data_IF_196574913179
#
_entry.id   IF_196574913179
#
_cell.length_a   1.000
_cell.length_b   1.000
_cell.length_c   1.000
_cell.angle_alpha   90.00
_cell.angle_beta   90.00
_cell.angle_gamma   90.00
#
_symmetry.space_group_name_H-M   'P 1'
#
loop_
_entity.id
_entity.type
_entity.pdbx_description
1 polymer ?
#
# COMPACT_ATOMS: atom_id res chain seq x y z
N UNK A 1 34.17 42.26 -4.44
CA UNK A 1 33.62 40.34 -4.48
C UNK A 1 33.89 39.63 -3.23
N UNK A 2 33.02 40.41 -2.25
CA UNK A 2 31.71 39.73 -1.96
C UNK A 2 31.34 38.20 -2.15
N UNK A 3 31.66 37.47 -1.18
CA UNK A 3 30.51 36.43 0.05
C UNK A 3 30.84 35.19 -0.88
N UNK A 4 31.43 33.65 -0.72
CA UNK A 4 30.03 32.87 0.36
C UNK A 4 30.59 31.94 0.91
N UNK A 5 30.81 31.88 2.40
CA UNK A 5 29.82 31.76 2.84
C UNK A 5 30.45 30.16 3.28
N UNK A 6 30.70 29.63 4.78
CA UNK A 6 31.00 28.20 5.01
C UNK A 6 29.60 27.63 5.59
N UNK A 7 29.86 26.42 5.51
CA UNK A 7 29.09 25.24 6.61
C UNK A 7 30.14 23.85 6.20
N UNK A 8 31.09 23.75 7.19
CA UNK A 8 30.93 22.81 8.46
C UNK A 8 30.05 21.43 8.15
N UNK A 9 30.62 20.34 8.15
CA UNK A 9 30.74 19.17 7.52
C UNK A 9 30.02 18.48 8.94
N UNK A 10 28.63 18.43 9.08
CA UNK A 10 28.27 18.12 10.47
C UNK A 10 28.20 16.81 10.53
N UNK A 11 29.15 16.07 11.62
CA UNK A 11 29.50 15.19 12.36
C UNK A 11 28.57 14.73 13.65
N UNK A 12 27.42 14.16 13.14
CA UNK A 12 26.92 13.36 13.84
C UNK A 12 27.52 12.02 14.52
N UNK A 13 27.92 12.11 15.63
CA UNK A 13 28.23 11.13 16.40
C UNK A 13 27.32 10.54 17.40
N UNK A 14 26.83 9.31 16.77
CA UNK A 14 26.17 8.73 17.90
C UNK A 14 26.48 7.21 18.70
N UNK A 15 28.07 6.97 18.38
CA UNK A 15 28.26 5.72 18.89
C UNK A 15 28.29 6.16 20.07
N UNK A 16 26.73 5.70 21.03
CA UNK A 16 26.57 5.95 22.44
C UNK A 16 26.65 4.61 22.92
N UNK A 17 27.23 3.27 22.79
CA UNK A 17 26.98 2.48 23.24
C UNK A 17 28.03 1.89 24.51
N UNK A 18 27.35 1.75 25.66
CA UNK A 18 27.88 1.72 27.02
C UNK A 18 28.47 -0.03 26.63
N UNK A 19 29.64 -0.24 26.75
CA UNK A 19 29.89 -1.63 26.30
C UNK A 19 29.73 -2.68 27.70
N UNK A 20 29.01 -3.79 27.49
CA UNK A 20 28.66 -4.42 28.66
C UNK A 20 29.42 -5.32 28.88
N UNK A 21 30.18 -5.60 30.20
CA UNK A 21 31.37 -6.82 30.53
C UNK A 21 30.95 -8.04 30.43
N UNK A 22 29.88 -8.23 29.73
CA UNK A 22 29.68 -10.00 29.67
C UNK A 22 29.82 -10.00 28.22
N UNK A 23 31.25 -10.75 28.09
CA UNK A 23 30.89 -11.66 26.67
C UNK A 23 30.11 -12.78 26.28
N UNK A 24 29.24 -12.58 25.44
CA UNK A 24 28.51 -13.61 24.82
C UNK A 24 28.00 -12.62 23.27
N UNK A 25 28.96 -14.04 22.41
CA UNK A 25 28.26 -14.35 21.22
C UNK A 25 28.03 -13.48 19.88
N UNK A 26 29.16 -13.31 19.37
CA UNK A 26 29.16 -12.44 18.17
C UNK A 26 28.57 -13.36 16.90
N UNK A 27 27.25 -13.37 17.25
CA UNK A 27 26.19 -13.76 16.44
C UNK A 27 25.42 -12.82 15.64
N UNK A 28 26.11 -12.13 15.14
CA UNK A 28 25.25 -11.08 14.59
C UNK A 28 25.45 -9.99 13.16
N UNK A 29 27.24 -10.77 12.52
CA UNK A 29 27.56 -10.22 11.42
C UNK A 29 27.30 -11.39 9.89
N UNK A 30 26.89 -11.63 10.07
CA UNK A 30 26.61 -13.04 8.82
C UNK A 30 24.91 -12.97 8.20
N UNK A 31 24.40 -12.10 8.21
CA UNK A 31 22.63 -11.84 7.66
C UNK A 31 23.03 -11.28 6.77
N UNK A 32 22.78 -11.86 5.44
CA UNK A 32 22.95 -11.69 3.86
C UNK A 32 21.42 -10.86 3.92
N UNK A 33 22.30 -9.26 4.09
CA UNK A 33 20.91 -8.08 3.72
C UNK A 33 20.77 -8.65 2.33
N UNK A 34 19.49 -8.34 2.27
CA UNK A 34 18.97 -8.00 0.20
C UNK A 34 19.65 -6.34 0.36
N UNK A 35 20.42 -6.44 -1.03
CA UNK A 35 20.48 -4.98 -1.22
C UNK A 35 19.48 -4.72 -1.83
N UNK A 36 18.09 -3.42 -1.21
CA UNK A 36 17.25 -2.92 -0.81
C UNK A 36 17.46 -1.82 -2.44
N UNK A 37 17.33 -1.83 -3.56
CA UNK A 37 17.56 -0.65 -4.72
C UNK A 37 15.95 0.27 -4.35
N UNK A 38 16.24 1.69 -4.28
CA UNK A 38 15.17 2.50 -4.32
C UNK A 38 14.98 2.97 -5.32
N UNK A 39 13.91 3.16 -6.46
CA UNK A 39 14.16 4.07 -7.42
C UNK A 39 12.58 5.04 -7.27
N UNK A 40 12.30 6.05 -7.85
CA UNK A 40 11.15 6.84 -8.16
C UNK A 40 9.88 6.04 -9.02
N UNK A 41 9.04 5.32 -8.43
CA UNK A 41 8.01 5.23 -8.90
C UNK A 41 7.26 5.98 -9.74
N UNK A 42 7.25 5.76 -11.38
CA UNK A 42 6.37 6.51 -12.40
C UNK A 42 5.87 5.10 -13.41
N UNK A 43 4.94 5.66 -14.23
CA UNK A 43 4.04 5.25 -15.17
C UNK A 43 3.18 3.89 -14.30
N UNK A 44 3.33 2.41 -15.15
CA UNK A 44 2.55 1.68 -14.65
C UNK A 44 2.73 0.95 -13.35
N UNK A 45 4.46 1.20 -12.86
CA UNK A 45 4.95 0.84 -11.54
C UNK A 45 4.16 1.77 -10.51
N UNK A 46 3.91 2.57 -10.65
CA UNK A 46 2.98 3.63 -9.74
C UNK A 46 1.66 3.57 -9.91
N UNK A 47 0.86 2.94 -10.58
CA UNK A 47 -0.30 2.37 -10.84
C UNK A 47 -0.57 1.40 -10.34
N UNK A 48 0.48 0.22 -10.75
CA UNK A 48 0.49 -1.20 -10.38
C UNK A 48 0.55 -0.95 -7.98
N UNK A 49 1.67 0.14 -7.81
CA UNK A 49 1.71 0.16 -6.43
C UNK A 49 0.76 0.36 -5.79
N UNK A 50 -0.05 -0.22 -4.90
CA UNK A 50 -1.23 -0.18 -4.14
C UNK A 50 -1.59 1.17 -3.13
N UNK A 51 -0.42 1.44 -2.67
CA UNK A 51 0.15 2.53 -1.88
C UNK A 51 0.14 4.07 -2.20
N UNK A 52 0.66 4.34 -3.23
CA UNK A 52 1.03 5.28 -4.19
C UNK A 52 -0.49 5.52 -5.06
N UNK A 53 -1.08 4.53 -5.79
CA UNK A 53 -1.79 4.64 -6.66
C UNK A 53 -3.02 5.50 -6.10
N UNK A 54 -3.60 6.65 -6.61
CA UNK A 54 -5.06 7.41 -6.29
C UNK A 54 -6.00 7.48 -7.56
N UNK A 55 -5.62 6.25 -8.31
CA UNK A 55 -6.70 6.71 -9.80
C UNK A 55 -6.90 7.31 -10.14
N UNK A 56 -7.97 7.99 -10.03
CA UNK A 56 -8.49 9.09 -11.22
C UNK A 56 -8.41 10.58 -10.55
N UNK A 57 -7.90 10.20 -9.46
CA UNK A 57 -7.65 11.23 -8.35
C UNK A 57 -6.08 12.25 -8.47
N UNK A 58 -5.43 11.32 -9.54
CA UNK A 58 -4.18 12.34 -9.87
C UNK A 58 -4.82 13.46 -10.93
N UNK A 59 -3.85 14.58 -10.37
CA UNK A 59 -4.29 15.88 -10.74
C UNK A 59 -3.16 15.85 -11.84
N UNK A 60 -3.99 16.82 -13.21
CA UNK A 60 -3.00 16.81 -14.21
C UNK A 60 -1.26 16.76 -14.26
N UNK A 61 -1.02 17.99 -13.33
CA UNK A 61 0.78 18.18 -12.85
C UNK A 61 1.27 16.78 -12.57
N UNK A 62 0.67 16.38 -12.07
CA UNK A 62 0.99 14.77 -11.15
C UNK A 62 1.06 13.94 -12.51
N UNK A 63 0.32 13.71 -13.47
CA UNK A 63 -0.20 12.86 -14.33
C UNK A 63 1.21 13.10 -15.36
N UNK A 64 1.47 14.82 -15.64
CA UNK A 64 2.25 15.04 -16.08
C UNK A 64 4.13 14.69 -15.79
N UNK A 65 3.85 15.04 -14.49
CA UNK A 65 5.48 14.65 -13.57
C UNK A 65 5.88 12.91 -13.60
N UNK A 66 4.75 12.25 -13.32
CA UNK A 66 5.22 10.71 -13.13
C UNK A 66 5.09 9.96 -14.21
N UNK A 67 4.35 10.80 -15.60
CA UNK A 67 4.52 9.25 -16.80
C UNK A 67 3.48 9.09 -17.05
N UNK A 68 2.06 9.50 -16.60
CA UNK A 68 1.15 8.81 -16.54
C UNK A 68 -0.39 9.52 -17.95
N UNK A 69 0.21 10.24 -18.33
CA UNK A 69 -0.47 10.90 -19.56
C UNK A 69 -0.62 10.47 -20.36
N UNK A 70 -1.93 9.64 -21.24
CA UNK A 70 -2.17 8.32 -21.83
C UNK A 70 -2.55 7.50 -20.69
N UNK A 71 -2.45 6.92 -19.93
CA UNK A 71 -2.65 5.91 -19.50
C UNK A 71 -3.80 6.03 -18.70
N UNK A 72 -4.70 7.29 -18.15
CA UNK A 72 -5.59 7.36 -17.41
C UNK A 72 -6.63 8.10 -18.53
N UNK A 73 -8.02 7.78 -17.85
CA UNK A 73 -8.89 8.68 -18.85
C UNK A 73 -8.85 10.16 -18.63
N UNK A 74 -9.32 11.39 -19.46
CA UNK A 74 -8.82 13.08 -19.26
C UNK A 74 -9.73 13.19 -18.17
N UNK A 75 -10.17 12.41 -17.54
CA UNK A 75 -11.03 13.24 -16.25
C UNK A 75 -10.73 12.90 -14.67
N UNK A 76 -10.21 13.76 -14.19
CA UNK A 76 -9.76 14.15 -12.71
C UNK A 76 -11.36 13.73 -11.90
N UNK A 77 -10.57 12.76 -11.19
CA UNK A 77 -12.41 12.97 -10.07
C UNK A 77 -11.65 12.97 -8.46
N UNK A 78 -12.28 13.45 -7.89
CA UNK A 78 -12.08 14.25 -6.06
C UNK A 78 -12.00 12.86 -5.37
N UNK A 79 -11.39 12.59 -4.66
CA UNK A 79 -11.22 11.47 -3.68
C UNK A 79 -12.60 11.15 -3.14
N UNK A 80 -13.26 12.02 -2.72
CA UNK A 80 -14.36 12.15 -1.90
C UNK A 80 -15.70 11.71 -3.04
N UNK A 81 -15.62 11.81 -4.26
CA UNK A 81 -16.55 11.69 -4.82
C UNK A 81 -16.15 10.30 -5.54
N UNK A 82 -14.61 9.87 -5.77
CA UNK A 82 -14.64 8.33 -5.96
C UNK A 82 -15.46 7.30 -4.65
N UNK A 83 -14.76 7.94 -3.45
CA UNK A 83 -15.44 6.94 -1.99
C UNK A 83 -17.39 6.94 -2.00
N UNK A 84 -17.65 8.09 -2.67
CA UNK A 84 -19.06 8.22 -3.14
C UNK A 84 -19.73 7.30 -4.02
N UNK A 85 -18.73 6.90 -4.87
CA UNK A 85 -19.24 6.34 -5.91
C UNK A 85 -19.23 4.66 -5.92
N UNK A 86 -18.10 4.64 -5.02
CA UNK A 86 -17.55 3.11 -5.01
C UNK A 86 -18.60 2.55 -3.14
N UNK A 87 -19.17 3.42 -2.61
CA UNK A 87 -20.01 2.87 -1.25
C UNK A 87 -21.38 2.67 -1.45
N UNK A 88 -22.05 3.49 -2.93
CA UNK A 88 -23.02 3.33 -3.51
C UNK A 88 -23.20 1.96 -4.64
N UNK A 89 -21.93 1.69 -5.16
CA UNK A 89 -21.88 0.11 -6.14
C UNK A 89 -21.64 -0.79 -4.93
N UNK A 90 -20.84 -0.37 -3.94
CA UNK A 90 -21.12 -1.73 -2.51
C UNK A 90 -22.19 -2.09 -2.09
N UNK A 91 -23.39 -1.25 -1.79
CA UNK A 91 -24.49 -1.10 -1.29
C UNK A 91 -25.19 -1.87 -2.34
N UNK A 92 -25.16 -1.87 -3.55
CA UNK A 92 -25.72 -2.65 -5.06
C UNK A 92 -25.85 -3.81 -4.53
N UNK A 93 -24.61 -4.48 -4.21
CA UNK A 93 -24.31 -5.80 -4.21
C UNK A 93 -25.05 -6.32 -3.32
N UNK A 94 -26.03 -7.90 -3.93
CA UNK A 94 -27.29 -8.53 -2.88
C UNK A 94 -26.18 -9.53 -2.56
N UNK A 95 -25.02 -9.76 -2.59
CA UNK A 95 -24.50 -10.80 -1.77
C UNK A 95 -23.25 -10.35 -0.89
N UNK A 96 -22.88 -10.79 -0.04
CA UNK A 96 -22.04 -10.53 0.97
C UNK A 96 -20.51 -10.60 0.30
N UNK A 97 -20.47 -11.83 -0.07
CA UNK A 97 -19.13 -12.51 -0.92
C UNK A 97 -18.92 -11.69 -1.72
N UNK A 98 -19.69 -10.75 -2.51
CA UNK A 98 -19.18 -9.97 -4.20
C UNK A 98 -18.98 -8.42 -3.44
N UNK A 99 -19.02 -8.15 -1.70
CA UNK A 99 -19.18 -6.73 -1.35
C UNK A 99 -18.04 -6.93 -1.11
N UNK A 100 -17.40 -8.29 -0.06
CA UNK A 100 -16.24 -8.76 0.26
C UNK A 100 -15.21 -8.59 -0.80
N UNK A 101 -15.39 -9.29 -2.36
CA UNK A 101 -14.53 -8.88 -3.21
C UNK A 101 -14.18 -7.48 -3.47
N UNK A 102 -15.23 -6.67 -3.81
CA UNK A 102 -15.10 -5.50 -3.91
C UNK A 102 -14.05 -4.62 -2.82
N UNK A 103 -14.26 -5.07 -2.01
CA UNK A 103 -13.38 -4.73 -0.92
C UNK A 103 -12.04 -4.69 -0.85
N UNK A 104 -11.61 -5.92 -1.41
CA UNK A 104 -10.25 -6.66 -1.54
C UNK A 104 -9.47 -6.18 -3.04
N UNK A 105 -10.48 -6.16 -4.10
CA UNK A 105 -10.05 -5.74 -5.09
C UNK A 105 -9.56 -4.14 -4.88
N UNK A 106 -10.07 -3.28 -4.09
CA UNK A 106 -9.93 -1.84 -3.62
C UNK A 106 -8.82 -1.79 -3.19
N UNK A 107 -8.39 -2.69 -1.92
CA UNK A 107 -7.47 -2.90 -1.17
C UNK A 107 -6.11 -3.15 -2.02
N UNK A 108 -5.64 -4.35 -2.88
CA UNK A 108 -5.14 -4.32 -3.88
C UNK A 108 -5.09 -3.08 -4.85
N UNK A 109 -5.84 -2.27 -5.12
CA UNK A 109 -5.63 -1.16 -5.83
C UNK A 109 -5.39 0.11 -5.22
N UNK A 110 -5.49 0.60 -4.24
CA UNK A 110 -5.72 2.08 -3.95
C UNK A 110 -6.03 1.61 -2.44
N UNK A 111 -4.60 1.66 -1.52
CA UNK A 111 -4.93 1.24 -0.39
C UNK A 111 -5.84 2.39 0.53
N UNK A 112 -5.30 3.69 -0.08
CA UNK A 112 -5.38 5.17 0.41
C UNK A 112 -7.07 4.73 0.55
N UNK A 113 -7.98 4.75 -0.30
CA UNK A 113 -9.05 5.04 -1.05
C UNK A 113 -9.88 3.90 0.12
N UNK A 114 -9.57 2.83 0.26
CA UNK A 114 -9.90 1.57 0.82
C UNK A 114 -10.22 1.93 2.26
N UNK A 115 -8.84 2.75 2.75
CA UNK A 115 -8.90 2.53 4.74
C UNK A 115 -9.81 4.14 5.06
N UNK A 116 -9.58 5.08 3.65
CA UNK A 116 -10.46 6.02 3.83
C UNK A 116 -12.35 5.78 4.12
N UNK A 117 -12.57 5.01 3.14
CA UNK A 117 -13.78 4.08 3.00
C UNK A 117 -14.26 3.40 4.02
N UNK A 118 -13.25 2.85 5.00
CA UNK A 118 -13.11 1.92 6.10
C UNK A 118 -13.39 2.95 7.25
N UNK A 119 -12.99 3.95 7.74
CA UNK A 119 -13.01 4.65 8.16
C UNK A 119 -14.50 5.65 8.22
N UNK A 120 -14.72 5.91 7.56
CA UNK A 120 -16.18 6.54 7.08
C UNK A 120 -17.06 5.99 7.51
N UNK A 121 -17.01 4.50 7.12
CA UNK A 121 -18.50 3.44 6.74
C UNK A 121 -18.16 2.37 8.15
N UNK A 122 -17.50 2.29 8.83
CA UNK A 122 -16.67 1.54 9.86
C UNK A 122 -18.10 0.32 10.20
N UNK A 123 -19.06 1.40 10.83
CA UNK A 123 -20.23 0.22 11.02
C UNK A 123 -20.86 -0.43 9.93
N UNK A 124 -20.74 -0.48 8.71
CA UNK A 124 -21.44 -1.15 7.72
C UNK A 124 -20.86 -1.81 6.83
N UNK A 125 -19.22 -1.62 7.29
CA UNK A 125 -18.25 -2.58 6.18
C UNK A 125 -17.31 -3.75 7.23
N UNK A 126 -17.28 -3.29 8.52
CA UNK A 126 -16.57 -4.26 9.72
C UNK A 126 -17.20 -5.25 9.76
N UNK A 127 -18.60 -6.00 9.67
CA UNK A 127 -19.40 -7.06 9.31
C UNK A 127 -18.64 -7.94 8.07
N UNK A 128 -18.45 -6.92 7.24
CA UNK A 128 -18.33 -7.81 5.92
C UNK A 128 -16.89 -8.29 5.62
N UNK A 129 -15.94 -7.38 6.30
CA UNK A 129 -14.66 -7.27 6.35
C UNK A 129 -13.91 -8.68 7.38
N UNK A 130 -14.35 -8.96 8.03
CA UNK A 130 -14.20 -9.24 9.27
C UNK A 130 -15.10 -10.87 9.58
N UNK A 131 -16.15 -11.25 8.82
CA UNK A 131 -16.84 -12.48 8.78
C UNK A 131 -16.08 -13.69 8.20
N UNK A 132 -15.55 -14.48 9.66
CA UNK A 132 -15.01 -15.44 9.07
C UNK A 132 -15.97 -16.50 7.98
N UNK A 133 -17.15 -16.75 8.45
CA UNK A 133 -18.29 -17.59 7.25
C UNK A 133 -17.79 -17.21 5.93
N UNK A 134 -17.34 -15.85 5.44
CA UNK A 134 -17.11 -15.45 4.08
C UNK A 134 -15.69 -15.84 3.79
N UNK A 135 -14.52 -15.73 4.59
CA UNK A 135 -12.75 -16.43 4.60
C UNK A 135 -13.71 -18.01 4.14
N UNK A 136 -14.13 -19.17 5.02
CA UNK A 136 -14.18 -20.95 4.95
C UNK A 136 -14.76 -20.20 3.35
N UNK A 137 -16.09 -19.43 2.58
CA UNK A 137 -16.19 -19.67 1.65
C UNK A 137 -15.55 -19.63 0.39
N UNK A 138 -15.07 -18.17 0.68
CA UNK A 138 -13.74 -18.05 0.00
C UNK A 138 -12.80 -18.74 -0.30
N UNK A 139 -11.95 -19.62 0.92
CA UNK A 139 -11.18 -20.43 1.23
C UNK A 139 -11.68 -21.82 -0.10
N UNK A 140 -12.89 -22.09 0.14
CA UNK A 140 -13.49 -23.68 -0.42
C UNK A 140 -13.65 -22.95 -2.29
N UNK A 141 -14.22 -22.08 -2.19
CA UNK A 141 -14.25 -21.28 -4.11
C UNK A 141 -12.58 -20.80 -4.61
N UNK A 142 -12.10 -21.02 -3.60
CA UNK A 142 -10.42 -20.51 -4.07
C UNK A 142 -9.19 -21.85 -4.30
N UNK A 143 -9.66 -22.92 -3.50
CA UNK A 143 -9.51 -24.31 -3.95
C UNK A 143 -9.32 -24.46 -5.57
N UNK A 144 -10.20 -23.94 -6.30
CA UNK A 144 -10.17 -23.89 -7.68
C UNK A 144 -9.31 -22.95 -8.39
N UNK A 145 -9.07 -21.92 -8.13
CA UNK A 145 -7.98 -21.13 -8.58
C UNK A 145 -6.85 -21.02 -8.15
N UNK A 146 -5.57 -21.72 -9.00
CA UNK A 146 -4.17 -21.67 -8.73
C UNK A 146 -3.28 -20.40 -8.44
N UNK A 147 -2.78 -19.46 -8.10
CA UNK A 147 -1.20 -19.20 -8.26
C UNK A 147 -1.72 -18.18 -7.60
N UNK A 148 -0.88 -17.71 -6.16
CA UNK A 148 0.52 -16.87 -6.33
C UNK A 148 0.97 -17.04 -4.91
N UNK A 149 2.05 -16.75 -4.67
CA UNK A 149 2.93 -17.14 -3.77
C UNK A 149 2.66 -16.56 -2.14
N UNK A 150 2.26 -16.90 -1.29
CA UNK A 150 2.14 -16.81 0.43
C UNK A 150 3.48 -17.93 0.54
N UNK A 151 4.62 -16.48 1.09
CA UNK A 151 5.86 -17.43 2.00
C UNK A 151 5.14 -18.46 3.00
N UNK A 152 4.78 -19.12 2.94
CA UNK A 152 5.15 -20.47 3.73
C UNK A 152 6.04 -21.01 3.99
N UNK A 153 6.13 -20.55 5.43
CA UNK A 153 7.38 -21.21 6.42
C UNK A 153 7.11 -22.49 6.67
N UNK A 154 7.49 -23.66 5.70
CA UNK A 154 7.33 -25.57 6.53
C UNK A 154 7.90 -24.97 7.70
N UNK A 155 7.47 -25.25 8.65
CA UNK A 155 7.54 -26.31 9.53
C UNK A 155 8.36 -27.65 9.90
#
# INVERSE_FOLDING_TARGET
MEKNVTNSDLKSSVNGGVVDVYGEDSATVEHSITPWSLSVSSGYSLLRDPRYNKGLAFTEKERDTHYLRGLLPPAVVDQNLQEKRLINNIRQYQHPLQKYMALTELQERNERLFYKLLIDHVEELLPIVYTPQLLVKLVRNMAVFSGDLRVYSSA
#
